data_IF_698187683289
#
_entry.id   IF_698187683289
#
_cell.length_a   1.000
_cell.length_b   1.000
_cell.length_c   1.000
_cell.angle_alpha   90.00
_cell.angle_beta   90.00
_cell.angle_gamma   90.00
#
_symmetry.space_group_name_H-M   'P 1'
#
loop_
_entity.id
_entity.type
_entity.pdbx_description
1 polymer ?
#
# COMPACT_ATOMS: atom_id res chain seq x y z
N UNK A 1 -19.86 -2.56 17.78
CA UNK A 1 -21.35 -2.91 18.80
C UNK A 1 -22.25 -3.33 17.73
N UNK A 2 -22.86 -4.35 17.61
CA UNK A 2 -24.20 -4.70 17.32
C UNK A 2 -25.34 -4.44 18.24
N UNK A 3 -25.60 -3.80 18.49
CA UNK A 3 -27.12 -2.72 18.86
C UNK A 3 -27.75 -1.28 19.05
N UNK A 4 -27.00 -0.93 18.06
CA UNK A 4 -26.88 0.49 18.21
C UNK A 4 -28.30 0.94 17.26
N UNK A 5 -29.25 1.62 17.63
CA UNK A 5 -30.28 2.03 16.78
C UNK A 5 -29.98 2.53 15.63
N UNK A 6 -30.72 1.87 14.52
CA UNK A 6 -30.45 2.86 13.17
C UNK A 6 -30.41 4.11 13.09
N UNK A 7 -29.31 5.03 12.69
CA UNK A 7 -29.21 6.31 12.82
C UNK A 7 -28.99 6.83 14.16
N UNK A 8 -28.66 6.00 14.99
CA UNK A 8 -28.03 6.65 16.48
C UNK A 8 -26.64 7.51 15.56
N UNK A 9 -26.57 8.39 16.48
CA UNK A 9 -25.23 9.74 16.34
C UNK A 9 -23.92 8.78 17.06
N UNK A 10 -23.09 8.33 16.29
CA UNK A 10 -21.61 8.10 16.44
C UNK A 10 -20.95 9.26 16.74
N UNK A 11 -20.94 10.25 16.27
CA UNK A 11 -19.56 11.33 16.88
C UNK A 11 -20.62 12.63 16.23
N UNK A 12 -20.13 13.82 16.70
CA UNK A 12 -20.47 14.81 15.97
C UNK A 12 -18.92 15.76 15.29
N UNK A 13 -17.99 15.31 15.03
CA UNK A 13 -16.88 15.24 14.65
C UNK A 13 -16.22 14.24 14.77
N UNK A 14 -15.00 13.88 13.35
CA UNK A 14 -14.57 13.24 13.07
C UNK A 14 -12.85 13.67 12.62
N UNK A 15 -11.68 13.34 12.53
CA UNK A 15 -10.81 13.99 11.78
C UNK A 15 -10.93 13.70 10.68
N UNK A 16 -10.55 14.57 9.98
CA UNK A 16 -10.30 14.68 8.23
C UNK A 16 -9.54 13.58 7.80
N UNK A 17 -8.60 12.78 8.67
CA UNK A 17 -8.06 11.19 8.33
C UNK A 17 -8.47 10.37 9.44
N UNK A 18 -9.23 9.32 8.99
CA UNK A 18 -8.96 7.87 9.69
C UNK A 18 -9.27 8.12 11.48
N UNK A 19 -8.47 8.29 12.54
CA UNK A 19 -8.27 8.26 13.58
C UNK A 19 -6.75 9.08 14.27
N UNK A 20 -6.95 9.31 15.53
CA UNK A 20 -5.31 9.78 15.84
C UNK A 20 -4.26 9.43 15.36
N UNK A 21 -4.18 7.78 15.23
CA UNK A 21 -3.16 7.34 14.93
C UNK A 21 -2.49 7.56 13.29
N UNK A 22 -3.55 8.75 12.64
CA UNK A 22 -2.73 9.25 11.35
C UNK A 22 -3.24 10.89 11.41
N UNK A 23 -1.84 11.23 10.68
CA UNK A 23 -2.60 12.69 10.46
C UNK A 23 -2.71 13.08 9.02
N UNK A 24 -3.74 14.01 9.29
CA UNK A 24 -4.39 15.07 8.03
C UNK A 24 -3.44 15.11 7.57
N UNK A 25 -3.99 15.75 6.12
CA UNK A 25 -3.68 17.11 5.52
C UNK A 25 -4.83 18.15 5.99
N UNK A 26 -4.13 19.07 6.09
CA UNK A 26 -4.87 20.42 6.78
C UNK A 26 -5.72 20.46 5.40
N UNK A 27 -6.99 21.48 6.05
CA UNK A 27 -7.51 22.31 4.48
C UNK A 27 -6.67 23.54 4.58
N UNK A 28 -6.55 24.13 3.36
CA UNK A 28 -6.69 25.53 3.08
C UNK A 28 -7.35 26.27 3.31
N UNK A 29 -8.70 26.40 3.44
CA UNK A 29 -9.75 26.99 3.38
C UNK A 29 -10.95 26.60 4.83
N UNK A 30 -11.12 27.37 5.78
CA UNK A 30 -12.44 26.45 6.38
C UNK A 30 -13.68 26.91 5.45
N UNK A 31 -13.54 27.82 5.16
CA UNK A 31 -15.38 28.22 4.38
C UNK A 31 -15.49 27.06 3.82
N UNK A 32 -16.72 26.46 4.09
CA UNK A 32 -17.88 25.15 3.66
C UNK A 32 -17.85 25.47 2.37
N UNK A 33 -18.06 26.91 1.63
CA UNK A 33 -18.14 27.22 0.49
C UNK A 33 -17.31 26.76 -0.50
N UNK A 34 -15.80 26.46 -0.38
CA UNK A 34 -14.85 25.92 -0.88
C UNK A 34 -14.45 24.55 -0.78
N UNK A 35 -15.51 23.93 -0.74
CA UNK A 35 -15.59 22.39 -0.44
C UNK A 35 -17.18 21.45 -0.61
N UNK A 36 -17.05 20.38 -0.32
CA UNK A 36 -18.61 19.47 -0.85
C UNK A 36 -18.03 18.67 0.26
N UNK A 37 -19.14 18.69 1.07
CA UNK A 37 -19.86 17.33 1.82
C UNK A 37 -20.88 16.81 1.45
N UNK A 38 -20.99 15.42 0.99
CA UNK A 38 -22.01 14.71 0.25
C UNK A 38 -22.10 13.43 1.73
N UNK A 39 -23.31 13.04 1.74
CA UNK A 39 -23.80 11.84 2.29
C UNK A 39 -24.57 10.71 1.29
N UNK A 40 -23.76 9.31 1.64
CA UNK A 40 -24.84 8.48 0.68
C UNK A 40 -25.27 7.24 1.96
N UNK A 41 -26.05 6.06 1.30
CA UNK A 41 -26.73 5.33 2.24
C UNK A 41 -26.04 4.03 1.98
N UNK A 42 -25.50 3.57 0.52
CA UNK A 42 -24.49 2.66 0.44
C UNK A 42 -23.01 2.98 -0.55
N UNK A 43 -22.35 2.41 -1.06
CA UNK A 43 -21.24 2.76 -1.37
C UNK A 43 -21.34 3.06 -3.10
N UNK A 44 -22.07 2.50 -3.50
CA UNK A 44 -22.80 3.00 -5.14
C UNK A 44 -24.25 3.79 -5.17
N UNK A 45 -24.37 4.36 -4.00
CA UNK A 45 -25.59 5.52 -3.43
C UNK A 45 -25.45 6.77 -4.00
N UNK A 46 -26.75 7.41 -4.62
CA UNK A 46 -26.54 8.66 -5.33
C UNK A 46 -26.25 9.63 -3.96
N UNK A 47 -25.02 10.68 -4.24
CA UNK A 47 -24.80 11.69 -3.45
C UNK A 47 -25.63 12.47 -3.19
N UNK A 48 -26.03 12.61 -1.80
CA UNK A 48 -26.75 13.85 -1.54
C UNK A 48 -25.86 14.86 -0.75
N UNK A 49 -25.85 16.28 -1.23
CA UNK A 49 -25.05 17.63 -0.96
C UNK A 49 -25.82 17.38 0.83
N UNK A 50 -24.50 17.62 1.56
CA UNK A 50 -24.80 18.44 2.85
C UNK A 50 -24.93 19.86 2.53
N UNK A 51 -25.68 20.72 2.82
CA UNK A 51 -25.64 22.49 3.05
C UNK A 51 -24.41 22.51 3.79
N UNK A 52 -23.94 23.84 3.16
CA UNK A 52 -22.64 24.38 3.66
C UNK A 52 -22.72 24.89 4.95
N UNK A 53 -23.89 25.37 5.55
CA UNK A 53 -24.42 25.72 7.02
C UNK A 53 -24.86 24.59 8.21
N UNK A 54 -24.87 23.44 7.66
CA UNK A 54 -25.43 21.80 8.22
C UNK A 54 -23.88 21.39 9.38
N UNK A 55 -22.85 21.92 8.30
CA UNK A 55 -21.03 21.23 8.79
C UNK A 55 -20.29 22.35 8.90
N UNK A 56 -18.84 22.06 9.81
CA UNK A 56 -17.70 23.02 9.30
C UNK A 56 -16.35 22.30 9.30
N UNK A 57 -15.14 23.12 9.43
CA UNK A 57 -14.44 22.34 9.56
C UNK A 57 -13.81 22.91 11.14
N UNK A 58 -13.71 21.60 11.90
CA UNK A 58 -13.21 21.95 13.80
C UNK A 58 -13.87 20.71 14.81
N UNK A 59 -14.28 20.68 15.59
CA UNK A 59 -14.56 20.01 16.52
C UNK A 59 -15.69 20.62 16.88
N UNK A 60 -16.67 19.77 17.50
CA UNK A 60 -17.90 20.62 17.94
C UNK A 60 -19.06 19.38 18.94
N UNK A 61 -18.18 19.09 20.33
CA UNK A 61 -18.54 17.80 20.50
C UNK A 61 -20.01 17.62 21.22
N UNK A 62 -20.68 18.48 21.19
CA UNK A 62 -22.14 18.95 21.36
C UNK A 62 -23.30 19.28 20.28
N UNK A 63 -23.05 19.29 18.73
CA UNK A 63 -23.12 19.94 18.00
C UNK A 63 -22.54 21.77 17.71
N UNK A 64 -23.56 21.78 17.03
CA UNK A 64 -22.88 23.38 16.20
C UNK A 64 -22.45 24.69 17.22
N UNK A 65 -23.21 24.74 18.62
CA UNK A 65 -23.04 25.79 19.43
C UNK A 65 -21.81 24.95 20.32
N UNK A 66 -21.19 24.39 20.57
CA UNK A 66 -19.97 24.17 20.79
C UNK A 66 -18.72 24.02 19.23
N UNK A 67 -18.81 24.29 18.62
CA UNK A 67 -17.98 24.53 17.24
C UNK A 67 -16.43 25.51 18.09
N UNK A 68 -15.56 24.73 17.83
CA UNK A 68 -13.93 24.70 18.01
C UNK A 68 -13.50 24.74 16.47
N UNK A 69 -13.33 25.85 15.83
CA UNK A 69 -12.24 25.60 14.32
C UNK A 69 -10.94 25.06 14.22
N UNK A 70 -10.89 24.09 13.45
CA UNK A 70 -9.69 23.24 13.63
C UNK A 70 -9.87 23.17 11.79
N UNK A 71 -8.32 23.21 11.70
CA UNK A 71 -7.81 22.58 9.96
C UNK A 71 -7.63 21.11 9.48
N UNK A 72 -8.09 20.19 10.99
CA UNK A 72 -7.69 19.01 10.87
C UNK A 72 -9.53 17.82 11.02
N UNK A 73 -9.63 18.58 11.31
CA UNK A 73 -11.19 17.96 11.80
C UNK A 73 -12.84 18.63 11.29
N UNK A 74 -13.76 17.72 10.55
CA UNK A 74 -15.02 18.08 10.08
C UNK A 74 -16.19 17.76 11.21
N UNK A 75 -16.91 18.87 11.74
CA UNK A 75 -17.89 18.58 12.45
C UNK A 75 -19.29 18.73 11.77
N UNK A 76 -20.12 17.90 11.75
CA UNK A 76 -21.34 17.65 10.96
C UNK A 76 -22.56 17.87 12.31
N UNK A 77 -23.12 19.44 12.34
CA UNK A 77 -23.99 19.88 13.22
C UNK A 77 -25.65 18.88 13.78
N UNK A 78 -25.39 17.67 12.93
CA UNK A 78 -26.75 17.09 13.34
C UNK A 78 -25.73 15.42 13.37
N UNK A 79 -24.52 15.31 13.70
CA UNK A 79 -23.62 14.20 14.22
C UNK A 79 -23.74 13.15 12.38
N UNK A 80 -22.70 12.61 12.75
CA UNK A 80 -22.48 11.23 11.76
C UNK A 80 -23.10 9.93 12.08
N UNK A 81 -24.05 9.68 11.72
CA UNK A 81 -24.37 8.42 11.52
C UNK A 81 -23.80 6.89 11.09
N UNK A 82 -23.40 5.89 11.64
CA UNK A 82 -22.93 4.75 11.46
C UNK A 82 -23.07 4.11 9.62
N UNK A 83 -24.63 3.91 9.30
CA UNK A 83 -25.08 3.78 8.63
C UNK A 83 -24.74 4.31 7.68
N UNK A 84 -24.38 5.33 7.16
CA UNK A 84 -23.98 6.15 6.42
C UNK A 84 -22.14 6.16 5.73
N UNK A 85 -22.32 6.84 4.45
CA UNK A 85 -20.85 7.60 3.95
C UNK A 85 -21.12 8.26 3.39
N UNK A 86 -19.97 8.99 4.27
CA UNK A 86 -19.89 10.68 4.39
C UNK A 86 -18.59 11.32 2.92
N UNK A 87 -18.26 11.98 2.47
CA UNK A 87 -17.89 12.09 1.34
C UNK A 87 -17.52 13.22 1.32
N UNK A 88 -15.70 14.30 1.60
CA UNK A 88 -15.71 15.05 1.91
C UNK A 88 -14.56 15.47 1.05
N UNK A 89 -14.46 16.42 -0.18
CA UNK A 89 -13.84 16.61 -1.14
C UNK A 89 -13.31 18.33 -0.70
N UNK A 90 -11.93 18.85 -0.31
CA UNK A 90 -11.63 20.06 -0.15
C UNK A 90 -10.12 20.52 -0.34
N UNK A 91 -9.75 21.62 -0.68
CA UNK A 91 -8.68 22.14 -0.45
C UNK A 91 -7.41 21.69 0.45
N UNK A 92 -6.58 21.09 0.21
CA UNK A 92 -5.48 20.89 0.71
C UNK A 92 -4.47 21.92 0.81
N UNK A 93 -3.37 21.65 2.11
CA UNK A 93 -2.33 22.28 2.15
C UNK A 93 -1.50 21.68 2.55
N UNK A 94 0.01 21.86 2.38
CA UNK A 94 1.10 21.90 2.85
C UNK A 94 1.45 19.98 2.50
N UNK A 95 1.46 19.30 0.86
CA UNK A 95 1.85 18.46 0.85
C UNK A 95 2.93 17.74 1.25
N UNK A 96 2.94 16.21 1.86
CA UNK A 96 4.20 15.96 2.59
C UNK A 96 4.68 15.25 1.09
N UNK A 97 6.44 15.47 1.18
CA UNK A 97 7.20 14.95 0.00
C UNK A 97 7.21 12.89 0.38
N UNK A 98 6.39 12.49 0.21
CA UNK A 98 6.38 10.76 0.65
C UNK A 98 7.26 9.74 0.15
N UNK A 99 7.27 10.52 -1.73
CA UNK A 99 8.23 9.80 -1.95
C UNK A 99 10.25 9.12 -2.19
N UNK A 100 10.44 10.77 -1.22
CA UNK A 100 11.85 10.26 -0.82
C UNK A 100 11.76 9.06 -0.02
N UNK A 101 10.91 8.16 0.92
CA UNK A 101 11.68 7.20 1.28
C UNK A 101 11.96 6.18 0.13
N UNK A 102 11.59 6.25 -1.17
CA UNK A 102 12.17 5.15 -1.79
C UNK A 102 13.62 5.71 -2.51
N UNK A 103 14.26 6.79 -2.18
CA UNK A 103 15.46 6.74 -2.62
C UNK A 103 16.26 6.93 -1.21
N UNK A 104 15.78 7.27 0.03
CA UNK A 104 16.49 6.87 1.36
C UNK A 104 16.97 4.92 1.47
N UNK A 105 15.35 4.69 0.94
CA UNK A 105 15.88 3.17 0.87
C UNK A 105 16.63 2.51 -0.39
N UNK A 106 17.24 3.16 -1.41
CA UNK A 106 18.24 2.82 -2.48
C UNK A 106 19.48 3.42 -2.26
N UNK A 107 19.81 4.67 -0.92
CA UNK A 107 20.95 5.00 -1.20
C UNK A 107 21.90 4.24 0.66
N UNK A 108 20.76 3.78 1.40
CA UNK A 108 21.02 2.86 2.31
C UNK A 108 21.67 1.83 2.23
N UNK A 109 20.83 0.82 1.37
CA UNK A 109 21.37 -0.20 0.38
C UNK A 109 22.15 -0.51 -0.54
N UNK A 110 22.59 0.78 -1.09
CA UNK A 110 23.66 0.71 -1.66
C UNK A 110 25.15 1.26 -0.88
N UNK A 111 24.56 2.12 0.00
CA UNK A 111 25.68 1.88 1.05
C UNK A 111 26.31 0.96 1.64
N UNK A 112 25.12 0.19 2.06
CA UNK A 112 25.31 -1.05 3.11
C UNK A 112 26.49 -2.12 2.24
N UNK A 113 26.12 -1.93 0.68
CA UNK A 113 26.09 -3.12 0.05
C UNK A 113 27.94 -2.47 -0.64
N UNK A 114 27.90 -1.39 -0.96
CA UNK A 114 29.32 -1.00 -2.01
C UNK A 114 29.85 0.24 -1.23
N UNK A 115 30.13 0.48 -0.06
CA UNK A 115 30.79 1.80 0.78
C UNK A 115 31.60 1.15 1.91
N UNK A 116 32.96 1.24 1.94
CA UNK A 116 33.21 0.93 3.41
C UNK A 116 33.06 1.79 4.56
N UNK A 117 32.61 3.32 3.87
CA UNK A 117 32.74 4.44 4.87
C UNK A 117 31.73 5.56 3.99
N UNK A 118 30.88 6.27 5.04
CA UNK A 118 30.16 7.64 4.66
C UNK A 118 30.90 8.41 4.62
N UNK A 119 30.14 9.69 3.56
CA UNK A 119 30.87 10.94 3.42
C UNK A 119 31.50 11.45 4.09
N UNK A 120 31.09 11.38 5.73
CA UNK A 120 31.80 11.75 7.16
C UNK A 120 32.61 10.70 7.13
N UNK A 121 33.44 10.12 6.78
CA UNK A 121 34.23 9.08 7.01
C UNK A 121 33.54 8.12 8.41
N UNK A 122 32.29 7.87 8.57
CA UNK A 122 31.95 6.66 9.50
C UNK A 122 31.77 5.50 8.89
N UNK A 123 32.47 4.38 9.47
CA UNK A 123 32.49 3.09 9.32
C UNK A 123 30.99 2.63 8.91
N UNK A 124 30.91 1.87 7.80
CA UNK A 124 29.92 1.09 7.29
C UNK A 124 30.50 -0.29 8.93
N UNK A 125 28.85 -1.07 9.01
CA UNK A 125 28.60 -1.58 10.09
C UNK A 125 28.97 -3.00 9.55
N UNK A 126 29.01 -3.33 7.92
CA UNK A 126 29.19 -4.35 7.27
C UNK A 126 30.15 -4.22 6.54
N UNK A 127 31.27 -3.47 6.80
CA UNK A 127 32.15 -3.22 6.48
C UNK A 127 33.42 -4.70 6.96
N UNK A 128 34.01 -5.54 6.33
CA UNK A 128 34.88 -6.33 6.98
C UNK A 128 36.40 -5.30 7.06
N UNK A 129 36.90 -4.60 6.42
CA UNK A 129 37.95 -3.88 6.76
C UNK A 129 37.55 -2.55 6.09
N UNK A 130 38.95 -1.85 6.05
CA UNK A 130 38.50 -0.17 5.32
C UNK A 130 38.65 -0.48 3.90
N UNK A 131 38.87 -1.71 3.04
CA UNK A 131 38.85 -1.49 1.65
C UNK A 131 37.71 -2.48 1.06
N UNK A 132 37.19 -3.31 2.13
CA UNK A 132 36.42 -4.37 1.72
C UNK A 132 35.19 -4.06 2.64
N UNK A 133 33.85 -4.57 2.00
CA UNK A 133 32.31 -4.28 2.87
C UNK A 133 31.99 -5.38 3.41
N UNK A 134 32.22 -7.00 1.91
CA UNK A 134 32.23 -8.24 2.46
C UNK A 134 30.54 -8.73 2.01
N UNK A 135 29.66 -7.76 1.30
CA UNK A 135 28.13 -8.31 1.17
C UNK A 135 28.35 -8.80 -0.12
N UNK A 136 27.70 -9.59 -0.19
CA UNK A 136 27.48 -10.82 -1.90
C UNK A 136 26.44 -10.19 -2.56
N UNK A 137 25.36 -10.42 -1.77
CA UNK A 137 23.77 -10.53 -2.36
C UNK A 137 23.39 -9.68 -1.34
N UNK A 138 22.09 -8.79 -1.77
CA UNK A 138 21.20 -7.89 -0.85
C UNK A 138 20.04 -8.21 -1.46
N UNK A 139 19.12 -8.48 -0.36
CA UNK A 139 18.16 -8.91 -0.98
C UNK A 139 16.88 -7.98 -0.20
N UNK A 140 15.68 -7.55 -0.77
CA UNK A 140 14.42 -6.85 -0.32
C UNK A 140 13.63 -7.47 0.20
N UNK A 141 12.81 -6.83 1.09
CA UNK A 141 11.52 -8.29 1.51
C UNK A 141 10.56 -6.74 1.96
N UNK A 142 9.32 -6.92 1.34
CA UNK A 142 8.02 -6.10 1.19
C UNK A 142 6.63 -7.41 1.71
N UNK A 143 6.15 -6.83 2.91
CA UNK A 143 4.93 -7.66 3.23
C UNK A 143 3.39 -6.49 3.17
N UNK A 144 2.60 -6.56 2.40
CA UNK A 144 1.62 -5.93 2.22
C UNK A 144 1.58 -4.69 2.06
N UNK A 145 1.67 -3.39 2.94
CA UNK A 145 1.42 -1.79 2.20
C UNK A 145 3.18 -2.04 2.25
N UNK A 146 4.04 -2.69 2.72
CA UNK A 146 5.88 -2.63 2.17
C UNK A 146 6.03 -3.70 1.18
N UNK A 147 4.78 -4.33 0.39
CA UNK A 147 4.58 -5.41 -0.36
C UNK A 147 4.69 -4.15 -1.79
N UNK A 148 3.52 -3.58 -1.70
CA UNK A 148 3.31 -2.13 -2.31
C UNK A 148 4.22 -1.23 -2.45
N UNK A 149 5.09 -0.76 -1.27
CA UNK A 149 6.29 -0.11 -2.03
C UNK A 149 7.18 -0.92 -2.66
N UNK A 150 7.56 -1.92 -2.37
CA UNK A 150 8.72 -2.49 -2.85
C UNK A 150 7.99 -2.96 -4.49
N UNK A 151 7.34 -2.81 -4.81
CA UNK A 151 6.19 -3.14 -6.35
C UNK A 151 6.62 -1.31 -7.05
N UNK A 152 6.31 -0.75 -6.09
CA UNK A 152 6.67 0.93 -7.17
C UNK A 152 8.02 1.01 -6.72
N UNK A 153 8.91 0.99 -6.05
CA UNK A 153 10.28 1.16 -5.93
C UNK A 153 11.28 0.09 -7.07
N UNK A 154 10.55 -0.80 -7.53
CA UNK A 154 11.33 -1.52 -9.06
C UNK A 154 10.36 -0.48 -9.70
N UNK A 155 9.11 0.00 -10.17
CA UNK A 155 8.95 0.47 -10.70
C UNK A 155 8.86 1.86 -11.21
N UNK A 156 9.38 2.17 -10.61
CA UNK A 156 10.35 4.11 -10.26
C UNK A 156 11.38 4.06 -11.03
N UNK A 157 11.89 2.69 -10.80
CA UNK A 157 13.79 2.62 -10.92
C UNK A 157 14.75 2.61 -9.72
N UNK A 158 14.56 2.66 -8.73
CA UNK A 158 14.97 2.42 -7.46
C UNK A 158 15.71 1.65 -7.50
N UNK A 159 15.97 0.34 -8.01
CA UNK A 159 16.84 -0.40 -8.14
C UNK A 159 17.96 -0.31 -8.68
N UNK A 160 18.04 0.50 -8.92
CA UNK A 160 19.16 1.21 -9.62
C UNK A 160 20.10 2.65 -8.59
N UNK A 161 20.94 2.92 -8.03
CA UNK A 161 21.46 3.60 -7.45
C UNK A 161 22.16 5.23 -8.53
N UNK A 162 22.97 5.97 -7.59
CA UNK A 162 23.31 6.82 -8.07
C UNK A 162 24.39 6.64 -8.86
N UNK A 163 24.65 5.33 -9.19
CA UNK A 163 26.26 5.67 -9.93
C UNK A 163 26.14 4.22 -10.69
N UNK A 164 24.59 4.07 -11.26
CA UNK A 164 23.85 2.97 -12.33
C UNK A 164 24.63 1.49 -11.58
N UNK A 165 24.25 0.91 -10.40
CA UNK A 165 24.94 0.00 -10.07
C UNK A 165 23.18 -0.83 -9.17
N UNK A 166 23.14 -2.10 -9.36
CA UNK A 166 21.77 -2.93 -8.95
C UNK A 166 21.86 -2.44 -7.23
N UNK A 167 20.84 -2.15 -6.76
CA UNK A 167 21.08 -2.20 -5.74
C UNK A 167 20.19 -3.48 -5.04
N UNK A 168 19.05 -4.10 -5.06
CA UNK A 168 19.06 -5.61 -4.48
C UNK A 168 19.32 -6.59 -5.60
N UNK A 169 19.77 -7.50 -5.89
CA UNK A 169 19.88 -8.83 -6.43
C UNK A 169 18.45 -9.51 -6.58
N UNK A 170 17.70 -9.81 -5.50
CA UNK A 170 16.36 -10.16 -5.66
C UNK A 170 15.61 -9.27 -4.42
N UNK A 171 14.61 -9.93 -4.60
CA UNK A 171 13.13 -9.21 -4.09
C UNK A 171 12.16 -10.39 -3.90
N UNK A 172 11.51 -9.98 -2.28
CA UNK A 172 10.44 -11.23 -2.04
C UNK A 172 9.34 -10.28 -1.89
N UNK A 173 8.24 -10.10 -2.35
CA UNK A 173 6.95 -8.93 -2.37
C UNK A 173 5.74 -9.92 -1.88
N UNK A 174 5.61 -10.27 -0.42
CA UNK A 174 4.12 -10.91 -0.09
C UNK A 174 3.23 -9.95 -0.05
N UNK A 175 2.15 -10.38 -0.31
CA UNK A 175 1.00 -9.99 -0.27
C UNK A 175 0.38 -8.37 -0.50
N UNK A 176 1.18 -7.99 -1.61
CA UNK A 176 0.54 -6.90 -2.28
C UNK A 176 -0.47 -7.25 -3.36
N UNK A 177 -1.13 -7.97 -3.42
CA UNK A 177 -2.12 -8.06 -5.35
C UNK A 177 -1.11 -7.64 -6.20
N UNK A 178 -2.20 -6.83 -6.82
CA UNK A 178 -1.60 -6.02 -8.12
C UNK A 178 -1.05 -4.79 -7.46
N UNK A 179 -1.21 -3.80 -6.48
CA UNK A 179 -1.42 -2.74 -5.79
C UNK A 179 -0.21 -2.18 -5.94
N UNK A 180 0.58 -1.14 -5.70
CA UNK A 180 1.65 -0.49 -5.73
C UNK A 180 1.23 0.61 -4.75
N UNK A 181 2.16 1.32 -3.57
CA UNK A 181 2.15 2.34 -2.65
C UNK A 181 1.45 3.97 -3.23
N UNK A 182 0.44 4.07 -2.62
CA UNK A 182 0.13 5.46 -2.79
C UNK A 182 1.06 6.32 -2.14
N UNK A 183 2.31 6.93 -2.23
CA UNK A 183 2.97 7.68 -2.15
C UNK A 183 4.00 8.38 -2.85
N UNK A 184 3.95 8.14 -3.86
CA UNK A 184 4.88 9.35 -4.75
C UNK A 184 3.81 10.36 -5.87
N UNK A 185 2.48 10.60 -4.87
CA UNK A 185 2.00 11.80 -5.88
C UNK A 185 1.32 12.75 -4.66
N UNK A 186 1.25 13.74 -5.12
CA UNK A 186 0.48 15.15 -4.17
C UNK A 186 -0.49 14.53 -2.95
N UNK A 187 -0.60 15.06 -1.96
CA UNK A 187 -1.40 14.62 -0.78
C UNK A 187 -1.87 13.27 -0.82
N UNK A 188 -0.66 12.20 -0.80
CA UNK A 188 -0.76 10.86 -0.61
C UNK A 188 -0.95 10.30 0.39
N UNK A 189 -1.57 9.22 0.04
CA UNK A 189 -2.25 8.49 1.42
C UNK A 189 -2.23 6.93 1.57
N UNK A 190 -0.55 6.44 1.87
CA UNK A 190 -0.21 4.99 1.57
C UNK A 190 -1.01 4.51 2.49
N UNK A 191 -1.86 4.38 3.25
CA UNK A 191 -2.57 3.61 4.48
C UNK A 191 -4.14 3.23 3.45
N UNK A 192 -4.55 4.11 2.29
CA UNK A 192 -5.36 3.14 1.47
C UNK A 192 -5.28 3.00 0.41
N UNK A 193 -5.93 1.37 0.15
CA UNK A 193 -5.64 0.43 -0.71
C UNK A 193 -7.37 0.07 -1.43
N UNK A 194 -7.22 -0.24 -2.44
CA UNK A 194 -8.30 -0.75 -3.20
C UNK A 194 -8.88 -2.02 -2.36
N UNK A 195 -10.20 -2.37 -1.93
CA UNK A 195 -10.69 -4.07 -1.45
C UNK A 195 -11.88 -4.02 -2.33
N UNK A 196 -12.31 -5.13 -2.38
CA UNK A 196 -13.87 -4.99 -3.21
C UNK A 196 -14.94 -4.60 -2.29
N UNK A 197 -14.70 -4.89 -1.11
CA UNK A 197 -15.82 -3.98 0.09
C UNK A 197 -15.87 -2.63 0.34
N UNK A 198 -14.35 -2.25 0.27
CA UNK A 198 -13.90 -0.55 0.28
C UNK A 198 -13.33 0.24 -0.31
N UNK A 199 -13.64 1.23 -0.98
CA UNK A 199 -12.93 1.92 -2.49
C UNK A 199 -12.35 0.74 -3.36
N UNK A 200 -13.36 -0.24 -4.07
CA UNK A 200 -12.84 -0.43 -5.43
C UNK A 200 -12.62 0.29 -5.96
N UNK A 201 -12.72 1.36 -6.27
CA UNK A 201 -12.21 2.27 -7.39
C UNK A 201 -11.25 3.24 -6.94
N UNK A 202 -10.57 2.68 -6.04
CA UNK A 202 -9.37 3.30 -5.50
C UNK A 202 -8.08 2.27 -5.59
N UNK A 203 -7.26 2.74 -7.09
CA UNK A 203 -6.60 1.73 -7.09
C UNK A 203 -4.79 2.24 -6.31
N UNK A 204 -4.82 3.14 -5.40
CA UNK A 204 -3.59 3.67 -4.79
C UNK A 204 -2.74 4.20 -5.85
N UNK A 205 -2.97 4.72 -6.89
CA UNK A 205 -2.39 5.50 -8.12
C UNK A 205 -1.87 4.75 -9.24
N UNK A 206 -2.12 3.41 -8.36
CA UNK A 206 -1.52 2.59 -9.73
C UNK A 206 -2.12 2.29 -11.09
N UNK A 207 -1.01 2.95 -12.36
CA UNK A 207 -1.69 2.80 -14.05
C UNK A 207 -1.80 1.38 -14.59
N UNK A 208 -2.79 0.92 -15.10
CA UNK A 208 -1.98 0.08 -16.16
C UNK A 208 -1.18 -0.17 -17.22
N UNK A 209 -0.52 -1.35 -17.48
CA UNK A 209 -0.54 -2.19 -17.00
C UNK A 209 -0.29 -2.95 -15.40
N UNK A 210 -0.60 -3.53 -14.70
CA UNK A 210 -0.68 -4.32 -13.44
C UNK A 210 0.49 -5.28 -13.22
N UNK A 211 1.56 -5.46 -14.60
CA UNK A 211 2.25 -6.95 -14.78
C UNK A 211 3.88 -6.50 -14.76
N UNK A 212 4.78 -7.85 -14.00
CA UNK A 212 5.64 -7.19 -14.18
C UNK A 212 6.22 -7.08 -15.57
N UNK A 213 5.78 -8.16 -16.44
CA UNK A 213 6.40 -7.93 -17.79
C UNK A 213 5.60 -6.40 -18.42
N UNK A 214 6.55 -6.03 -19.91
CA UNK A 214 6.02 -4.50 -20.18
C UNK A 214 5.17 -5.07 -21.30
N UNK A 215 3.74 -4.25 -21.47
CA UNK A 215 2.68 -5.03 -21.78
C UNK A 215 1.71 -3.94 -22.22
N UNK A 216 0.83 -4.15 -23.25
CA UNK A 216 -0.54 -3.02 -23.64
C UNK A 216 -1.43 -3.37 -23.19
N UNK A 217 -1.81 -2.50 -22.09
CA UNK A 217 -3.30 -2.82 -21.70
C UNK A 217 -4.25 -2.10 -22.60
N UNK A 218 -5.32 -3.27 -22.88
CA UNK A 218 -6.40 -3.44 -24.07
C UNK A 218 -7.48 -2.32 -23.69
N UNK A 219 -7.56 -1.67 -22.55
CA UNK A 219 -8.75 -1.13 -21.89
C UNK A 219 -7.97 0.56 -21.92
N UNK A 220 -6.83 0.58 -21.42
CA UNK A 220 -6.19 2.47 -21.69
C UNK A 220 -5.16 2.46 -23.11
N UNK A 221 -5.52 1.53 -23.42
CA UNK A 221 -3.88 1.60 -24.44
C UNK A 221 -2.53 2.20 -24.16
N UNK A 222 -2.50 1.65 -22.70
CA UNK A 222 -1.26 2.21 -22.07
C UNK A 222 0.10 1.56 -22.11
N UNK A 223 1.26 1.18 -22.41
CA UNK A 223 1.96 0.54 -22.80
C UNK A 223 3.17 0.49 -21.58
N UNK A 224 3.18 -0.32 -20.62
CA UNK A 224 4.31 -0.22 -19.24
C UNK A 224 4.60 -1.84 -19.02
N UNK A 225 5.51 -1.81 -17.60
CA UNK A 225 5.50 -2.71 -16.97
C UNK A 225 6.51 -2.23 -15.40
N UNK A 226 6.49 -3.52 -14.65
CA UNK A 226 7.24 -2.99 -13.52
C UNK A 226 8.33 -2.73 -13.75
N UNK A 227 8.88 -4.32 -14.33
CA UNK A 227 10.59 -4.52 -14.45
C UNK A 227 10.59 -3.80 -16.11
N UNK A 228 11.09 -2.99 -16.41
CA UNK A 228 11.56 -2.07 -17.73
C UNK A 228 13.05 -1.91 -17.71
N UNK A 229 13.70 -1.94 -16.53
CA UNK A 229 15.32 -1.44 -16.68
C UNK A 229 16.31 -2.78 -16.47
N UNK A 230 16.52 -3.88 -17.75
CA UNK A 230 17.27 -5.01 -17.85
C UNK A 230 18.05 -5.14 -16.75
N UNK A 231 19.21 -3.99 -16.85
CA UNK A 231 20.29 -3.74 -16.26
C UNK A 231 20.51 -3.88 -14.62
N UNK A 232 19.29 -3.59 -14.36
CA UNK A 232 18.98 -3.37 -12.85
C UNK A 232 17.88 -4.05 -11.93
N UNK A 233 16.75 -4.49 -13.15
CA UNK A 233 15.84 -5.52 -12.54
C UNK A 233 16.24 -6.93 -11.90
N UNK A 234 15.71 -7.23 -10.61
CA UNK A 234 16.02 -7.88 -9.72
C UNK A 234 15.05 -9.51 -10.25
N UNK A 235 16.07 -10.39 -9.18
CA UNK A 235 15.17 -11.43 -9.46
C UNK A 235 13.60 -11.17 -8.53
N UNK A 236 12.69 -11.46 -8.67
CA UNK A 236 11.09 -11.07 -8.09
C UNK A 236 10.82 -12.69 -7.52
N UNK A 237 10.42 -13.04 -6.39
CA UNK A 237 9.16 -13.53 -5.69
C UNK A 237 7.98 -13.07 -5.64
N UNK A 238 7.04 -12.64 -6.18
CA UNK A 238 5.55 -12.50 -5.76
C UNK A 238 4.83 -13.67 -5.63
N UNK A 239 4.40 -13.60 -3.85
CA UNK A 239 3.99 -14.47 -3.12
C UNK A 239 2.58 -13.89 -2.35
N UNK A 240 1.56 -14.02 -3.08
CA UNK A 240 -0.16 -13.83 -2.96
C UNK A 240 -0.82 -15.16 -1.74
N UNK A 241 -2.04 -14.71 -1.03
CA UNK A 241 -2.84 -15.45 -0.80
C UNK A 241 -4.31 -15.77 -1.76
N UNK A 242 -5.34 -16.22 -1.41
CA UNK A 242 -6.37 -16.18 -2.11
C UNK A 242 -6.89 -14.74 -1.63
N UNK A 243 -6.71 -13.95 -0.19
CA UNK A 243 -7.34 -13.01 -0.36
C UNK A 243 -6.85 -11.48 -1.24
N UNK A 244 -5.50 -12.11 -1.81
CA UNK A 244 -5.19 -10.77 -2.48
C UNK A 244 -5.58 -10.93 -4.14
N UNK A 245 -6.18 -11.88 -4.52
CA UNK A 245 -6.47 -12.67 -5.45
C UNK A 245 -8.37 -12.27 -5.42
N UNK A 246 -8.76 -12.32 -4.43
CA UNK A 246 -10.41 -11.33 -4.26
C UNK A 246 -10.25 -10.47 -4.02
N UNK A 247 -9.81 -9.49 -2.68
CA UNK A 247 -9.40 -8.42 -3.00
C UNK A 247 -9.07 -7.55 -3.43
N UNK A 248 -7.67 -7.67 -3.65
CA UNK A 248 -6.62 -7.09 -4.13
C UNK A 248 -5.78 -6.72 -5.89
N UNK A 249 -6.92 -7.80 -6.44
CA UNK A 249 -6.89 -7.55 -8.04
C UNK A 249 -5.81 -8.69 -8.50
N UNK A 250 -5.05 -9.02 -7.88
CA UNK A 250 -3.94 -10.19 -7.93
C UNK A 250 -3.74 -10.89 -9.50
N UNK A 251 -5.02 -11.21 -9.92
CA UNK A 251 -5.47 -11.74 -11.14
C UNK A 251 -4.60 -10.61 -12.23
N UNK A 252 -4.62 -9.36 -11.92
CA UNK A 252 -3.78 -8.94 -12.88
C UNK A 252 -2.06 -8.64 -12.78
N UNK A 253 -1.43 -9.65 -12.12
CA UNK A 253 -0.17 -10.30 -12.35
C UNK A 253 -0.47 -11.08 -13.23
N UNK A 254 -1.34 -12.28 -13.71
CA UNK A 254 -1.06 -13.04 -14.62
C UNK A 254 -2.28 -12.59 -16.19
N UNK A 255 -2.91 -11.85 -15.60
CA UNK A 255 -4.16 -11.30 -16.81
C UNK A 255 -4.45 -10.11 -16.93
N UNK A 256 -4.93 -9.43 -18.20
CA UNK A 256 -4.91 -8.02 -18.99
C UNK A 256 -6.28 -7.53 -18.33
N UNK A 257 -6.87 -6.43 -18.88
CA UNK A 257 -8.12 -5.82 -18.48
C UNK A 257 -9.47 -6.93 -19.40
N UNK A 258 -8.89 -7.79 -20.25
CA UNK A 258 -9.81 -8.78 -20.73
C UNK A 258 -9.47 -9.70 -20.39
N UNK A 259 -9.16 -10.36 -19.56
CA UNK A 259 -8.60 -11.83 -18.77
C UNK A 259 -8.33 -12.18 -19.56
N UNK A 260 -7.19 -12.13 -20.70
CA UNK A 260 -6.38 -12.92 -21.92
C UNK A 260 -4.81 -13.28 -21.07
N UNK A 261 -4.11 -14.07 -20.85
CA UNK A 261 -2.98 -14.04 -20.23
C UNK A 261 -1.70 -13.48 -20.33
N UNK A 262 -1.19 -13.08 -19.53
CA UNK A 262 0.02 -11.94 -19.96
C UNK A 262 1.08 -12.81 -19.32
N UNK A 263 2.53 -12.45 -20.19
CA UNK A 263 3.55 -13.02 -20.13
C UNK A 263 4.53 -12.34 -18.71
N UNK A 264 4.99 -13.75 -18.11
CA UNK A 264 5.71 -13.33 -17.31
C UNK A 264 7.14 -13.26 -17.26
N UNK A 265 7.91 -12.25 -16.66
CA UNK A 265 9.74 -12.12 -16.86
C UNK A 265 10.20 -13.20 -16.49
N UNK A 266 10.90 -13.93 -17.19
CA UNK A 266 12.23 -15.20 -16.97
C UNK A 266 12.74 -14.46 -15.59
N UNK A 267 12.83 -13.78 -15.01
CA UNK A 267 13.45 -12.99 -13.83
C UNK A 267 12.27 -13.31 -12.43
N UNK A 268 11.20 -13.38 -12.90
CA UNK A 268 9.72 -13.53 -12.17
C UNK A 268 9.37 -14.96 -11.98
N UNK A 269 8.98 -14.92 -10.30
CA UNK A 269 8.06 -16.37 -10.23
C UNK A 269 6.67 -16.02 -9.28
N UNK A 270 5.58 -16.45 -9.82
CA UNK A 270 4.66 -16.07 -8.75
C UNK A 270 4.49 -17.44 -7.82
N UNK A 271 3.59 -17.18 -6.59
CA UNK A 271 3.22 -18.04 -5.67
C UNK A 271 2.01 -18.06 -5.02
N UNK A 272 1.15 -18.76 -5.13
CA UNK A 272 -0.43 -18.51 -4.66
C UNK A 272 -0.33 -19.14 -3.54
N UNK A 273 -0.77 -18.72 -2.29
CA UNK A 273 -0.84 -19.28 -1.09
C UNK A 273 -2.30 -19.81 -1.21
N UNK A 274 -3.16 -20.98 -1.06
CA UNK A 274 -4.68 -21.13 -1.44
C UNK A 274 -5.14 -21.36 0.06
N UNK A 275 -6.36 -21.09 0.01
CA UNK A 275 -6.95 -20.62 1.24
C UNK A 275 -6.39 -19.78 2.48
N UNK A 276 -5.82 -19.34 2.43
CA UNK A 276 -5.13 -18.00 3.45
C UNK A 276 -5.82 -16.98 3.52
N UNK A 277 -5.72 -15.62 4.48
CA UNK A 277 -6.31 -14.85 4.58
C UNK A 277 -4.61 -13.74 4.37
N UNK A 278 -5.25 -12.62 4.36
CA UNK A 278 -4.34 -11.43 4.10
C UNK A 278 -3.17 -11.65 5.54
N UNK A 279 -3.36 -12.16 6.54
CA UNK A 279 -2.28 -12.30 7.23
C UNK A 279 -2.10 -13.55 7.46
N UNK A 280 -1.28 -14.32 9.04
CA UNK A 280 -0.91 -15.55 8.99
C UNK A 280 0.49 -15.85 8.93
N UNK A 281 1.30 -14.63 8.52
CA UNK A 281 2.71 -14.75 8.30
C UNK A 281 3.32 -14.38 9.70
N UNK A 282 4.63 -14.76 10.28
CA UNK A 282 4.75 -14.06 11.75
C UNK A 282 5.63 -12.78 11.32
N UNK A 283 4.50 -11.48 12.27
CA UNK A 283 4.85 -10.24 11.87
C UNK A 283 3.54 -9.66 11.53
N UNK A 284 2.65 -10.49 10.78
CA UNK A 284 1.43 -9.57 10.04
C UNK A 284 0.23 -11.01 10.84
N UNK A 285 0.82 -11.29 12.39
CA UNK A 285 -0.05 -11.99 13.08
C UNK A 285 -1.40 -11.96 12.92
N UNK A 286 -2.28 -13.18 12.23
CA UNK A 286 -3.95 -13.40 12.63
C UNK A 286 -3.99 -14.56 13.66
N UNK A 287 -4.20 -14.29 14.88
CA UNK A 287 -4.74 -15.21 15.60
C UNK A 287 -5.75 -15.76 15.67
N UNK A 288 -6.57 -17.14 15.51
CA UNK A 288 -7.56 -17.33 15.61
C UNK A 288 -8.61 -16.52 16.28
N UNK A 289 -9.80 -16.25 15.70
CA UNK A 289 -10.63 -15.43 16.68
C UNK A 289 -12.44 -16.62 16.66
N UNK A 290 -12.98 -15.96 17.81
CA UNK A 290 -14.71 -16.80 17.25
C UNK A 290 -14.93 -15.84 16.46
N UNK A 291 -15.99 -16.03 15.90
CA UNK A 291 -16.82 -15.58 15.07
C UNK A 291 -16.68 -14.04 15.02
N UNK A 292 -17.07 -13.60 16.59
CA UNK A 292 -17.64 -12.16 16.34
C UNK A 292 -18.61 -11.70 15.64
N UNK A 293 -18.43 -10.25 14.69
CA UNK A 293 -18.82 -9.99 14.42
C UNK A 293 -18.67 -10.04 12.74
N UNK A 294 -17.97 -11.18 12.56
CA UNK A 294 -18.19 -11.56 11.24
C UNK A 294 -19.12 -12.86 10.80
N UNK A 295 -19.16 -13.32 9.47
CA UNK A 295 -20.04 -14.43 9.42
C UNK A 295 -19.30 -15.49 9.41
N UNK A 296 -17.73 -15.87 8.91
CA UNK A 296 -16.89 -16.57 9.00
C UNK A 296 -16.05 -16.98 10.12
N UNK A 297 -15.85 -18.04 10.94
CA UNK A 297 -14.42 -17.67 11.92
C UNK A 297 -13.11 -17.39 10.80
N UNK A 298 -12.52 -17.20 11.58
CA UNK A 298 -11.15 -16.54 10.79
C UNK A 298 -10.20 -18.19 10.43
N UNK A 299 -9.80 -17.92 9.26
CA UNK A 299 -8.84 -19.38 9.13
C UNK A 299 -7.60 -19.80 10.03
N UNK A 300 -7.86 -21.08 11.36
CA UNK A 300 -6.73 -21.45 11.93
C UNK A 300 -5.64 -22.10 10.76
N UNK A 301 -6.01 -22.13 9.83
CA UNK A 301 -4.63 -23.17 9.01
C UNK A 301 -3.64 -22.49 9.08
N UNK A 302 -2.56 -23.54 9.43
CA UNK A 302 -1.07 -23.45 10.04
C UNK A 302 -0.24 -22.22 9.04
N UNK A 303 0.26 -21.17 9.96
CA UNK A 303 0.76 -19.93 9.24
C UNK A 303 1.53 -20.67 7.99
N UNK A 304 1.69 -19.62 6.91
CA UNK A 304 2.36 -19.54 5.89
C UNK A 304 4.13 -19.67 5.82
N UNK A 305 4.36 -19.35 7.27
CA UNK A 305 5.82 -19.59 7.47
C UNK A 305 6.92 -20.32 6.83
N UNK A 306 6.08 -21.34 6.82
CA UNK A 306 6.79 -22.79 6.65
C UNK A 306 7.20 -22.45 5.09
N UNK A 307 6.57 -22.37 4.32
CA UNK A 307 6.40 -21.71 2.91
C UNK A 307 7.62 -20.72 2.42
N UNK A 308 7.01 -19.34 3.59
CA UNK A 308 8.08 -18.24 3.16
C UNK A 308 9.69 -18.81 3.71
N UNK A 309 9.73 -19.38 4.72
CA UNK A 309 11.21 -19.46 4.87
C UNK A 309 11.67 -20.89 3.36
N UNK A 310 10.88 -22.11 3.30
CA UNK A 310 11.42 -22.28 1.96
C UNK A 310 11.40 -21.65 0.88
N UNK A 311 10.46 -20.31 0.49
CA UNK A 311 11.12 -20.00 -0.88
C UNK A 311 12.09 -18.70 -0.73
N UNK A 312 12.52 -18.60 0.69
CA UNK A 312 13.95 -17.55 1.03
C UNK A 312 15.02 -18.42 0.52
N UNK A 313 15.29 -19.70 0.70
CA UNK A 313 16.39 -20.45 0.10
C UNK A 313 15.91 -20.49 -0.93
N UNK A 314 15.06 -21.23 -1.62
CA UNK A 314 14.99 -21.16 -3.28
C UNK A 314 15.35 -20.02 -3.79
N UNK A 315 14.98 -18.57 -3.23
CA UNK A 315 15.47 -17.63 -3.53
C UNK A 315 16.79 -17.23 -3.56
N UNK A 316 17.31 -17.54 -2.25
CA UNK A 316 18.89 -17.12 -2.30
C UNK A 316 19.38 -18.43 -3.13
N UNK A 317 19.02 -19.74 -3.19
CA UNK A 317 19.88 -20.59 -4.35
C UNK A 317 19.74 -19.82 -5.57
N UNK A 318 18.52 -19.40 -6.19
CA UNK A 318 18.24 -19.38 -7.81
C UNK A 318 19.09 -17.44 -7.95
N UNK A 319 19.61 -16.49 -6.68
CA UNK A 319 20.25 -15.90 -6.76
C UNK A 319 21.82 -15.82 -6.78
N UNK A 320 21.98 -16.95 -5.94
CA UNK A 320 23.81 -17.32 -5.97
C UNK A 320 24.48 -18.38 -6.73
N UNK A 321 23.55 -19.58 -6.80
CA UNK A 321 24.17 -20.57 -7.61
C UNK A 321 23.36 -20.60 -8.75
N UNK A 322 22.13 -19.84 -9.30
CA UNK A 322 21.46 -19.98 -10.24
C UNK A 322 20.52 -21.08 -11.09
N UNK A 323 20.04 -21.38 -9.64
CA UNK A 323 19.30 -23.19 -9.63
C UNK A 323 17.79 -22.40 -9.75
N UNK A 324 16.89 -22.34 -10.54
CA UNK A 324 15.75 -22.20 -10.58
C UNK A 324 14.78 -22.70 -9.53
N UNK A 325 13.85 -22.04 -8.74
CA UNK A 325 13.10 -22.45 -7.94
C UNK A 325 11.73 -23.12 -9.20
N UNK A 326 11.14 -23.73 -7.78
CA UNK A 326 10.11 -24.58 -8.39
C UNK A 326 8.74 -23.56 -8.71
#
# INVERSE_FOLDING_TARGET
PPDGENGAITSYSVPLKGNDRFVSYETADVRTSQSTLTVRDAIDGPRRPVASDQWAFGTCPTGQASLAPTTRDVCLFEGFKWDKVYELIYPAQDPWVMGLGYAVTRDLASFLRYATADDEGTVNPLAESRAVVGVRRAYGLGISSTGMYMREFLYLGFNEDEAHRQVFDAVRIHIPGSHRLFANVEFSDPNIYSRQDRTADFTSHSYPPFTYAVTTDPITNIRDGILKRPETDPLVFHVDTSNEFWQMKASLNVHDGLGNPVPVPGNVRLYLMSSHPHGGATGVGVVPTTRGACEYVTNSNRSTAPAMRALLVALDEWTDLGIEPP
#
